data_IF_038987230638
#
_entry.id   IF_038987230638
#
_cell.length_a   1.000
_cell.length_b   1.000
_cell.length_c   1.000
_cell.angle_alpha   90.00
_cell.angle_beta   90.00
_cell.angle_gamma   90.00
#
_symmetry.space_group_name_H-M   'P 1'
#
loop_
_entity.id
_entity.type
_entity.pdbx_description
1 polymer ?
#
# COMPACT_ATOMS: atom_id res chain seq x y z
N UNK A 1 -12.19 -16.05 17.50
CA UNK A 1 -12.43 -15.52 15.51
C UNK A 1 -12.45 -13.81 16.38
N UNK A 2 -12.82 -14.16 16.89
CA UNK A 2 -12.81 -12.06 16.63
C UNK A 2 -11.77 -11.19 16.97
N UNK A 3 -10.77 -10.90 17.57
CA UNK A 3 -9.92 -10.84 17.94
C UNK A 3 -8.79 -10.54 16.96
N UNK A 4 -8.62 -10.88 15.79
CA UNK A 4 -7.79 -11.02 14.60
C UNK A 4 -8.57 -10.04 13.56
N UNK A 5 -9.66 -10.17 13.83
CA UNK A 5 -10.61 -9.20 12.66
C UNK A 5 -10.19 -7.54 13.33
N UNK A 6 -10.06 -7.31 14.54
CA UNK A 6 -9.68 -5.96 15.20
C UNK A 6 -8.70 -5.12 14.64
N UNK A 7 -7.34 -5.77 14.75
CA UNK A 7 -6.21 -4.98 14.37
C UNK A 7 -5.91 -4.69 13.10
N UNK A 8 -6.58 -5.84 12.14
CA UNK A 8 -6.64 -5.60 10.99
C UNK A 8 -7.55 -4.15 10.48
N UNK A 9 -8.61 -4.55 10.57
CA UNK A 9 -9.62 -3.41 10.31
C UNK A 9 -9.25 -2.23 10.68
N UNK A 10 -8.23 -2.08 12.36
CA UNK A 10 -7.82 -0.87 12.80
C UNK A 10 -6.77 -0.31 11.97
N UNK A 11 -5.64 -1.67 11.47
CA UNK A 11 -4.65 -0.73 10.49
C UNK A 11 -5.20 -0.40 9.05
N UNK A 12 -6.55 -1.16 8.43
CA UNK A 12 -6.87 -0.67 7.61
C UNK A 12 -7.61 0.93 8.00
N UNK A 13 -8.41 1.63 8.93
CA UNK A 13 -8.43 2.31 9.01
C UNK A 13 -7.83 3.08 9.66
N UNK A 14 -6.60 2.92 9.71
CA UNK A 14 -4.99 3.87 10.09
C UNK A 14 -4.61 3.68 8.65
N UNK A 15 -4.34 3.19 7.71
CA UNK A 15 -3.71 3.45 6.18
C UNK A 15 -4.54 4.56 5.64
N UNK A 16 -6.19 4.69 5.63
CA UNK A 16 -6.80 5.46 4.71
C UNK A 16 -6.57 7.41 5.02
N UNK A 17 -6.45 7.85 6.27
CA UNK A 17 -6.02 9.31 6.27
C UNK A 17 -4.26 9.24 6.10
N UNK A 18 -3.41 8.26 6.64
CA UNK A 18 -2.08 8.41 6.45
C UNK A 18 -1.62 8.92 4.64
N UNK A 19 -2.28 7.59 3.77
CA UNK A 19 -2.42 7.54 2.39
C UNK A 19 -3.50 8.82 1.54
N UNK A 20 -4.35 9.10 1.85
CA UNK A 20 -4.87 10.67 1.90
C UNK A 20 -4.30 11.77 2.08
N UNK A 21 -3.62 11.97 3.26
CA UNK A 21 -3.25 13.04 3.89
C UNK A 21 -1.59 12.92 2.96
N UNK A 22 -0.88 11.99 2.86
CA UNK A 22 0.31 11.94 2.26
C UNK A 22 0.32 12.34 0.80
N UNK A 23 -0.98 12.04 -0.25
CA UNK A 23 -1.54 12.44 -1.38
C UNK A 23 -1.89 13.54 -1.57
N UNK A 24 -2.55 14.73 -0.24
CA UNK A 24 -2.88 15.57 -0.23
C UNK A 24 -1.89 16.48 -0.28
N UNK A 25 -0.98 16.56 0.73
CA UNK A 25 0.14 17.17 0.78
C UNK A 25 1.00 17.59 -0.01
N UNK A 26 1.43 16.28 -1.15
CA UNK A 26 1.74 15.87 -2.61
C UNK A 26 1.43 16.48 -3.58
N UNK A 27 -0.06 15.93 -3.82
CA UNK A 27 -0.49 16.56 -5.09
C UNK A 27 -0.43 18.22 -5.06
N UNK A 28 -0.79 18.61 -3.86
CA UNK A 28 -0.88 20.59 -3.67
C UNK A 28 0.06 21.16 -3.32
N UNK A 29 1.64 20.44 -3.50
CA UNK A 29 2.78 20.65 -3.22
C UNK A 29 3.39 21.77 -4.66
N UNK A 30 3.34 22.54 -4.66
CA UNK A 30 3.74 23.69 -5.73
C UNK A 30 4.11 24.99 -5.09
N UNK A 31 5.43 25.43 -5.68
CA UNK A 31 6.21 26.78 -4.87
C UNK A 31 6.40 27.63 -6.28
N UNK A 32 6.42 28.83 -6.24
CA UNK A 32 6.91 29.82 -6.99
C UNK A 32 7.42 30.83 -6.86
N UNK A 33 9.01 31.05 -7.69
CA UNK A 33 9.82 31.81 -6.84
C UNK A 33 9.95 33.05 -8.65
N UNK A 34 9.79 34.33 -7.97
CA UNK A 34 10.16 34.97 -9.31
C UNK A 34 11.18 35.07 -10.18
N UNK A 35 12.44 34.29 -9.30
CA UNK A 35 13.97 34.71 -9.85
C UNK A 35 14.29 33.22 -10.38
N UNK A 36 13.78 32.21 -9.59
CA UNK A 36 14.27 30.81 -10.43
C UNK A 36 12.93 30.05 -10.82
N UNK A 37 12.30 31.10 -10.83
CA UNK A 37 10.66 30.06 -11.76
C UNK A 37 9.66 29.25 -10.88
N UNK A 38 8.85 28.28 -11.32
CA UNK A 38 7.74 27.37 -10.84
C UNK A 38 8.17 25.73 -10.68
N UNK A 39 8.07 25.16 -9.37
CA UNK A 39 8.27 23.91 -9.50
C UNK A 39 7.40 22.90 -9.00
N UNK A 40 6.67 21.81 -9.20
CA UNK A 40 5.35 21.50 -8.81
C UNK A 40 6.21 19.87 -8.31
N UNK A 41 5.04 19.21 -8.25
CA UNK A 41 4.87 17.72 -7.63
C UNK A 41 5.03 17.06 -8.74
N UNK A 42 4.62 17.40 -9.96
CA UNK A 42 4.26 16.77 -11.17
C UNK A 42 5.53 16.95 -12.24
N UNK A 43 6.65 17.41 -12.11
CA UNK A 43 7.35 18.14 -12.71
C UNK A 43 8.50 16.59 -12.51
N UNK A 44 8.46 16.38 -10.91
CA UNK A 44 9.35 15.02 -10.37
C UNK A 44 8.61 14.08 -10.43
N UNK A 45 8.75 12.86 -11.48
CA UNK A 45 8.74 11.48 -11.53
C UNK A 45 8.55 10.76 -10.32
N UNK A 46 9.65 10.86 -9.08
CA UNK A 46 9.48 10.17 -8.15
C UNK A 46 8.25 10.69 -7.16
N UNK A 47 7.52 11.65 -7.19
CA UNK A 47 6.85 12.64 -6.14
C UNK A 47 5.69 12.41 -7.26
N UNK A 48 5.32 12.54 -8.44
CA UNK A 48 3.79 11.75 -9.25
C UNK A 48 3.64 10.32 -8.92
N UNK A 49 4.52 9.89 -8.79
CA UNK A 49 4.90 8.03 -8.46
C UNK A 49 4.21 7.45 -7.11
N UNK A 50 4.72 8.72 -6.55
CA UNK A 50 4.23 8.66 -4.19
C UNK A 50 2.85 8.80 -4.55
N UNK A 51 2.00 9.89 -5.30
CA UNK A 51 0.77 10.81 -5.35
C UNK A 51 0.05 9.20 -6.12
N UNK A 52 1.06 8.87 -7.56
CA UNK A 52 -0.56 7.74 -7.71
C UNK A 52 -0.43 6.68 -6.81
N UNK A 53 0.65 6.09 -6.11
CA UNK A 53 0.90 4.79 -5.27
C UNK A 53 -0.52 5.33 -3.86
N UNK A 54 -0.35 6.05 -3.46
CA UNK A 54 -1.18 6.49 -2.51
C UNK A 54 -2.59 6.54 -2.69
N UNK A 55 -2.90 6.87 -4.41
CA UNK A 55 -4.50 7.03 -4.31
C UNK A 55 -4.50 5.29 -4.20
N UNK A 56 -3.82 4.62 -5.17
CA UNK A 56 -4.30 3.26 -5.32
C UNK A 56 -4.53 2.35 -4.29
N UNK A 57 -3.58 2.65 -3.19
CA UNK A 57 -3.52 1.97 -1.94
C UNK A 57 -4.91 2.55 -1.01
N UNK A 58 -4.76 3.65 -0.85
CA UNK A 58 -6.56 4.19 -0.37
C UNK A 58 -7.55 3.50 -0.71
N UNK A 59 -7.37 3.82 -2.09
CA UNK A 59 -8.73 3.06 -2.83
C UNK A 59 -8.49 1.51 -2.35
N UNK A 60 -7.63 0.87 -2.59
CA UNK A 60 -8.00 -0.63 -2.21
C UNK A 60 -7.84 -1.01 -0.93
N UNK A 61 -7.79 0.06 0.24
CA UNK A 61 -7.71 -0.31 2.06
C UNK A 61 -9.59 0.08 1.95
N UNK A 62 -10.11 1.37 1.22
CA UNK A 62 -11.55 1.26 1.35
C UNK A 62 -12.25 -0.29 0.79
N UNK A 63 -11.74 -0.56 -0.39
CA UNK A 63 -12.29 -1.45 -0.99
C UNK A 63 -12.68 -2.96 -0.02
N UNK A 64 -10.89 -2.92 0.46
CA UNK A 64 -10.89 -4.07 1.63
C UNK A 64 -12.04 -4.06 2.67
N UNK A 65 -12.49 -3.39 3.24
CA UNK A 65 -13.16 -2.52 4.48
C UNK A 65 -14.83 -2.98 3.50
N UNK A 66 -14.89 -2.86 2.52
CA UNK A 66 -16.27 -2.41 2.37
C UNK A 66 -16.34 -4.00 2.02
N UNK A 67 -15.60 -4.43 1.41
CA UNK A 67 -15.65 -6.33 0.87
C UNK A 67 -15.68 -6.98 1.72
N UNK A 68 -14.83 -6.89 3.39
CA UNK A 68 -14.91 -7.33 4.65
C UNK A 68 -16.58 -7.66 4.74
N UNK A 69 -17.35 -6.88 4.60
CA UNK A 69 -18.48 -6.76 5.61
C UNK A 69 -19.51 -7.71 4.61
N UNK A 70 -19.03 -8.58 3.63
CA UNK A 70 -19.69 -9.69 2.80
C UNK A 70 -19.74 -10.83 3.53
N UNK A 71 -20.50 -11.70 3.92
CA UNK A 71 -19.95 -12.98 4.56
C UNK A 71 -19.52 -13.71 3.74
N UNK A 72 -19.40 -13.50 2.71
CA UNK A 72 -18.56 -14.79 1.53
C UNK A 72 -17.39 -14.40 1.59
N UNK A 73 -16.60 -13.58 2.38
CA UNK A 73 -15.87 -13.23 1.77
C UNK A 73 -13.55 -14.12 2.60
N UNK A 74 -14.38 -14.89 3.52
CA UNK A 74 -14.02 -15.92 3.71
C UNK A 74 -12.93 -16.55 3.40
N UNK A 75 -12.89 -16.66 1.97
CA UNK A 75 -12.39 -17.76 1.04
C UNK A 75 -11.27 -17.45 0.55
N UNK A 76 -11.14 -16.06 0.52
CA UNK A 76 -10.55 -15.14 -0.41
C UNK A 76 -9.27 -14.91 0.21
N UNK A 77 -9.02 -15.45 1.55
CA UNK A 77 -7.76 -15.19 2.46
C UNK A 77 -6.38 -15.10 1.68
N UNK A 78 -6.39 -16.00 0.54
CA UNK A 78 -4.94 -15.39 -0.48
C UNK A 78 -4.85 -14.51 -0.94
N UNK A 79 -6.38 -14.18 -1.63
CA UNK A 79 -6.26 -12.36 -2.48
C UNK A 79 -5.74 -11.63 -1.92
N UNK A 80 -6.62 -11.40 -0.12
CA UNK A 80 -6.19 -10.75 0.66
C UNK A 80 -4.64 -10.68 0.93
N UNK A 81 -4.01 -11.48 1.18
CA UNK A 81 -2.38 -11.57 1.43
C UNK A 81 -1.75 -11.06 0.03
N UNK A 82 -2.02 -10.99 -1.04
CA UNK A 82 -1.46 -10.91 -2.41
C UNK A 82 -1.72 -9.83 -2.57
N UNK A 83 -2.57 -8.83 -2.36
CA UNK A 83 -3.17 -7.16 -2.39
C UNK A 83 -2.33 -6.74 -1.71
N UNK A 84 -2.15 -6.76 -0.08
CA UNK A 84 -1.63 -6.74 0.89
C UNK A 84 0.04 -6.10 0.54
N UNK A 85 0.60 -7.11 0.30
CA UNK A 85 2.07 -7.56 0.21
C UNK A 85 2.07 -6.41 -1.26
N UNK A 86 1.49 -6.46 -2.09
CA UNK A 86 1.76 -5.92 -3.98
C UNK A 86 1.43 -4.04 -3.32
N UNK A 87 0.43 -4.10 -2.31
CA UNK A 87 0.68 -2.42 -1.69
C UNK A 87 1.94 -2.27 -1.42
N UNK A 88 2.58 -3.41 0.10
CA UNK A 88 3.26 -2.86 0.23
C UNK A 88 5.03 -3.09 -0.63
N UNK A 89 4.87 -3.39 -1.69
CA UNK A 89 5.95 -3.24 -2.52
C UNK A 89 5.71 -1.88 -3.70
N UNK A 90 4.39 -1.68 -3.60
CA UNK A 90 4.12 -1.06 -4.36
C UNK A 90 4.89 0.89 -3.31
N UNK A 91 4.29 0.85 -2.57
CA UNK A 91 4.33 1.47 -1.23
C UNK A 91 6.13 1.87 -1.13
N UNK A 92 7.08 0.73 -0.80
CA UNK A 92 8.44 0.77 -0.75
C UNK A 92 8.91 1.15 -2.45
N UNK A 93 8.95 1.04 -3.35
CA UNK A 93 9.13 1.94 -4.63
C UNK A 93 9.14 2.81 -4.66
N UNK A 94 7.47 3.59 -4.36
CA UNK A 94 7.57 4.97 -4.52
C UNK A 94 8.35 5.77 -3.48
N UNK A 95 8.30 5.03 -2.28
CA UNK A 95 9.15 6.00 -1.08
C UNK A 95 10.79 5.63 -1.76
N UNK A 96 10.92 4.88 -2.11
CA UNK A 96 12.59 5.04 -2.34
C UNK A 96 12.80 5.33 -3.85
N UNK A 97 11.94 5.80 -4.82
CA UNK A 97 11.99 6.99 -5.58
C UNK A 97 11.89 8.45 -5.08
N UNK A 98 11.01 8.73 -4.36
CA UNK A 98 10.60 9.83 -3.52
C UNK A 98 11.67 10.51 -2.92
N UNK A 99 12.32 9.72 -2.36
CA UNK A 99 13.12 9.44 -1.27
C UNK A 99 14.56 9.95 -1.96
N UNK A 100 14.79 9.32 -2.97
CA UNK A 100 16.47 9.84 -4.41
C UNK A 100 16.13 11.24 -4.85
N UNK A 101 14.68 11.63 -5.13
CA UNK A 101 14.04 12.61 -5.66
C UNK A 101 14.39 14.14 -4.22
N UNK A 102 14.15 13.74 -3.34
CA UNK A 102 13.67 14.84 -2.44
C UNK A 102 15.86 14.87 -1.78
N UNK A 103 16.58 13.94 -2.09
CA UNK A 103 18.05 13.94 -1.81
C UNK A 103 18.80 14.75 -2.56
N UNK A 104 18.35 14.57 -3.92
CA UNK A 104 18.76 15.05 -4.80
C UNK A 104 18.81 16.75 -4.84
N UNK A 105 17.26 17.21 -4.30
CA UNK A 105 16.83 18.28 -4.10
C UNK A 105 17.34 19.04 -2.94
N UNK A 106 18.22 17.97 -1.74
CA UNK A 106 18.62 18.71 -0.57
C UNK A 106 20.26 19.18 -0.92
N UNK A 107 20.57 17.92 -1.65
CA UNK A 107 22.47 18.00 -1.85
C UNK A 107 22.76 18.35 -3.22
N UNK A 108 22.20 18.45 -4.33
CA UNK A 108 22.10 18.08 -5.43
C UNK A 108 23.42 17.06 -5.81
N UNK A 109 23.83 16.33 -7.03
CA UNK A 109 24.44 15.99 -7.50
C UNK A 109 25.65 16.30 -8.51
N UNK A 110 26.80 17.04 -8.10
CA UNK A 110 27.70 17.09 -9.72
C UNK A 110 27.85 16.34 -10.20
N UNK A 111 27.61 15.42 -10.41
CA UNK A 111 27.82 14.48 -12.05
C UNK A 111 26.70 14.38 -12.56
N UNK A 112 26.10 14.51 -12.17
CA UNK A 112 24.62 14.65 -12.90
C UNK A 112 24.22 16.17 -13.55
N UNK A 113 24.98 17.41 -12.51
CA UNK A 113 24.28 18.31 -12.74
C UNK A 113 23.11 18.96 -12.39
N UNK A 114 23.54 18.19 -11.13
CA UNK A 114 21.59 18.50 -10.12
C UNK A 114 22.08 19.35 -9.46
N UNK A 115 21.24 20.61 -9.49
CA UNK A 115 21.35 21.23 -8.30
C UNK A 115 20.68 21.59 -7.39
N UNK A 116 21.16 21.96 -5.79
CA UNK A 116 20.34 21.85 -4.79
C UNK A 116 18.83 22.70 -4.95
N UNK A 117 18.20 22.44 -4.84
CA UNK A 117 16.84 22.74 -4.86
C UNK A 117 16.17 23.64 -3.48
N UNK A 118 16.46 22.78 -2.66
CA UNK A 118 15.16 23.14 -1.10
C UNK A 118 16.43 24.43 -0.51
N UNK A 119 17.32 25.01 -1.19
CA UNK A 119 17.75 26.45 -0.59
C UNK A 119 16.61 27.27 -1.22
N UNK A 120 15.96 27.28 -2.32
CA UNK A 120 15.65 28.04 -2.61
C UNK A 120 13.57 27.67 -2.65
N UNK A 121 13.65 26.32 -2.56
CA UNK A 121 12.32 25.92 -2.73
C UNK A 121 11.67 25.25 -1.32
N UNK A 122 12.30 25.60 -0.11
CA UNK A 122 12.36 25.78 1.09
C UNK A 122 10.79 24.58 1.50
N UNK A 123 9.59 25.76 1.05
CA UNK A 123 8.49 25.08 1.33
C UNK A 123 7.77 24.14 1.05
N UNK A 124 8.08 24.05 -0.45
CA UNK A 124 8.02 23.02 -1.56
C UNK A 124 8.71 21.31 -0.94
N UNK A 125 9.94 21.41 -0.54
CA UNK A 125 10.83 20.42 0.19
C UNK A 125 10.18 20.26 1.46
N UNK A 126 9.86 20.82 2.53
CA UNK A 126 9.23 20.70 4.11
C UNK A 126 7.52 19.35 2.98
N UNK A 127 7.05 20.47 2.43
CA UNK A 127 5.28 19.47 2.28
C UNK A 127 6.00 18.14 1.51
N UNK A 128 7.16 18.16 1.10
CA UNK A 128 7.74 17.05 0.38
C UNK A 128 8.08 16.02 1.59
N UNK A 129 8.63 16.22 2.41
CA UNK A 129 8.78 15.67 3.17
C UNK A 129 8.01 15.22 4.42
N UNK A 130 6.96 15.82 4.83
CA UNK A 130 5.95 15.41 5.55
C UNK A 130 4.60 14.48 4.74
N UNK A 131 4.60 14.82 3.28
CA UNK A 131 4.35 13.62 2.52
C UNK A 131 4.83 12.40 2.87
N UNK A 132 6.14 12.51 2.20
CA UNK A 132 6.87 11.64 2.13
C UNK A 132 6.80 10.69 3.50
N UNK A 133 7.04 10.65 5.14
CA UNK A 133 6.84 10.52 6.78
C UNK A 133 6.01 10.20 6.46
N UNK A 134 4.36 10.65 5.95
CA UNK A 134 3.27 9.99 6.20
C UNK A 134 2.76 8.85 5.13
N UNK A 135 3.55 8.55 4.03
CA UNK A 135 3.71 7.46 3.00
C UNK A 135 4.59 6.39 3.34
N UNK A 136 5.34 6.55 4.15
CA UNK A 136 6.73 5.79 5.23
C UNK A 136 5.57 5.17 6.34
N UNK A 137 4.62 5.82 7.21
CA UNK A 137 4.12 5.51 7.83
C UNK A 137 2.63 4.20 7.43
N UNK A 138 2.27 4.85 6.20
CA UNK A 138 1.14 4.06 5.86
C UNK A 138 1.69 2.71 5.04
N UNK A 139 3.05 2.80 4.68
CA UNK A 139 4.19 1.84 4.58
C UNK A 139 4.20 0.63 5.79
N UNK A 140 4.27 0.84 6.58
CA UNK A 140 4.37 0.35 7.61
C UNK A 140 3.07 -0.28 8.43
N UNK A 141 2.04 0.19 8.44
CA UNK A 141 0.73 -0.31 8.49
C UNK A 141 0.48 -1.51 7.18
N UNK A 142 0.95 -1.30 5.84
CA UNK A 142 0.94 -2.31 4.65
C UNK A 142 1.68 -3.68 5.41
N UNK A 143 3.05 -3.53 5.70
CA UNK A 143 3.84 -4.03 6.19
C UNK A 143 3.21 -5.17 7.10
N UNK A 144 2.64 -4.36 8.44
CA UNK A 144 1.69 -5.14 9.63
C UNK A 144 0.39 -6.17 9.02
N UNK A 145 -0.03 -5.40 8.21
CA UNK A 145 -1.04 -6.03 7.42
C UNK A 145 -0.88 -7.43 6.90
N UNK A 146 -0.21 -7.13 5.93
CA UNK A 146 0.46 -8.21 4.89
C UNK A 146 1.21 -9.18 6.09
N UNK A 147 1.69 -9.46 7.09
CA UNK A 147 2.09 -9.99 8.04
C UNK A 147 0.91 -10.79 8.99
N UNK A 148 -0.29 -10.23 9.21
CA UNK A 148 -1.13 -10.26 9.54
C UNK A 148 -2.02 -11.08 8.94
N UNK A 149 -2.23 -10.78 7.42
CA UNK A 149 -2.46 -11.60 6.35
C UNK A 149 -1.75 -13.09 6.19
N UNK A 150 -0.69 -12.91 6.60
CA UNK A 150 0.46 -14.44 6.02
C UNK A 150 0.03 -15.21 6.99
N UNK A 151 -0.07 -15.32 8.26
CA UNK A 151 -0.45 -15.38 9.62
C UNK A 151 -1.04 -16.37 9.29
N UNK A 152 -2.62 -15.74 8.61
CA UNK A 152 -3.84 -16.76 8.23
C UNK A 152 -3.81 -17.31 7.70
N UNK A 153 -3.31 -17.44 6.67
CA UNK A 153 -3.09 -18.33 5.32
C UNK A 153 -2.27 -19.28 6.28
N UNK A 154 -1.07 -19.20 6.43
CA UNK A 154 -0.21 -19.86 7.09
C UNK A 154 -0.52 -21.23 8.33
N UNK A 155 -1.01 -20.63 9.61
CA UNK A 155 -1.89 -20.87 10.29
C UNK A 155 -2.84 -22.25 9.84
N UNK A 156 -3.25 -21.92 9.06
CA UNK A 156 -4.63 -23.03 8.79
C UNK A 156 -3.72 -24.29 7.49
N UNK A 157 -2.53 -24.00 6.96
CA UNK A 157 -1.51 -24.62 6.44
C UNK A 157 -0.99 -26.01 7.87
N UNK A 158 -1.34 -26.40 8.93
CA UNK A 158 -0.22 -27.40 9.70
C UNK A 158 -0.55 -28.79 9.01
N UNK A 159 0.37 -29.42 9.07
CA UNK A 159 0.15 -30.40 8.07
C UNK A 159 -0.17 -31.31 9.07
N UNK A 160 -0.69 -32.38 8.77
CA UNK A 160 -1.62 -33.58 9.08
C UNK A 160 -0.37 -34.27 9.86
N UNK A 161 -0.82 -34.34 10.89
CA UNK A 161 0.42 -35.20 11.69
C UNK A 161 0.67 -36.48 11.48
N UNK A 162 2.14 -37.04 11.43
CA UNK A 162 2.37 -37.88 10.60
C UNK A 162 1.50 -39.29 10.72
N UNK A 163 0.54 -39.84 10.16
CA UNK A 163 0.08 -41.45 9.57
C UNK A 163 0.10 -41.49 8.38
N UNK A 164 0.61 -41.96 7.03
CA UNK A 164 0.35 -42.65 5.84
C UNK A 164 -0.25 -42.21 5.23
N UNK A 165 0.27 -41.49 3.79
CA UNK A 165 0.63 -41.77 2.78
C UNK A 165 -0.70 -41.72 1.97
N UNK A 166 -1.39 -40.74 1.57
CA UNK A 166 -1.78 -40.14 0.28
C UNK A 166 -2.40 -38.70 0.11
N UNK A 167 -1.16 -38.00 -0.77
CA UNK A 167 -1.40 -37.25 -1.14
C UNK A 167 -1.75 -35.82 -0.97
N UNK A 168 -1.09 -34.97 -0.45
CA UNK A 168 -1.48 -33.45 -0.94
C UNK A 168 -2.22 -33.05 -1.74
N UNK A 169 -3.87 -31.96 -1.53
CA UNK A 169 -3.79 -31.37 -2.61
C UNK A 169 -4.44 -29.88 -2.28
N UNK A 170 -3.67 -29.33 -2.43
CA UNK A 170 -3.55 -27.91 -2.20
C UNK A 170 -4.17 -27.17 -3.47
N UNK A 171 -5.65 -27.60 -4.01
CA UNK A 171 -6.32 -27.45 -5.41
C UNK A 171 -7.77 -27.73 -5.13
N UNK A 172 -8.83 -26.95 -4.78
CA UNK A 172 -10.15 -26.69 -5.35
C UNK A 172 -10.72 -25.13 -5.36
N UNK A 173 -10.30 -24.98 -6.76
CA UNK A 173 -11.45 -23.79 -7.21
C UNK A 173 -12.08 -24.29 -8.42
N UNK A 174 -13.28 -24.42 -7.66
CA UNK A 174 -14.97 -24.86 -8.90
C UNK A 174 -16.02 -24.65 -7.95
N UNK A 175 -16.87 -23.92 -8.49
CA UNK A 175 -18.10 -23.49 -8.41
C UNK A 175 -18.96 -24.99 -9.13
N UNK A 176 -19.73 -26.01 -8.50
CA UNK A 176 -20.95 -26.61 -8.80
C UNK A 176 -22.06 -25.70 -8.54
N UNK A 177 -22.14 -25.27 -9.44
CA UNK A 177 -23.48 -24.85 -9.42
C UNK A 177 -24.66 -26.12 -9.32
N UNK A 178 -25.65 -25.70 -8.70
CA UNK A 178 -27.40 -26.39 -8.78
C UNK A 178 -27.19 -27.95 -9.69
N UNK A 179 -28.25 -28.60 -8.43
CA UNK A 179 -28.96 -29.70 -9.28
C UNK A 179 -29.95 -30.03 -7.53
N UNK A 180 -30.95 -29.51 -6.98
CA UNK A 180 -32.24 -30.71 -6.73
C UNK A 180 -33.45 -30.13 -6.85
N UNK A 181 -33.83 -30.83 -7.80
CA UNK A 181 -35.63 -30.98 -8.18
C UNK A 181 -35.84 -32.34 -7.99
N UNK A 182 -36.84 -32.68 -7.52
CA UNK A 182 -37.57 -33.00 -7.51
C UNK A 182 -38.44 -34.10 -5.80
N UNK A 183 -39.02 -33.90 -5.45
CA UNK A 183 -40.56 -33.60 -5.39
C UNK A 183 -41.30 -35.34 -5.73
N UNK A 184 -41.96 -35.48 -5.11
CA UNK A 184 -42.48 -36.57 -4.72
C UNK A 184 -42.28 -38.36 -4.18
#
# INVERSE_FOLDING_TARGET
MAAMKLPELALRLCVIPLAVASLWEMATNRQADDTYGEVKFSDLSGFNYLVGINAVTAAYAVASILLSSFKSFGQYDWLVLILDQTSAYLLVTSASAAAEVLQLARHGDRDVSWGEVCSYFGRFCGKATVSLALHIAALACFVALSLVSASRVFTKCHPPGVVSSAAADCSDSEPKHAAQEQGK
#
